data_IF_428017651550
#
_entry.id   IF_428017651550
#
_cell.length_a   1.000
_cell.length_b   1.000
_cell.length_c   1.000
_cell.angle_alpha   90.00
_cell.angle_beta   90.00
_cell.angle_gamma   90.00
#
_symmetry.space_group_name_H-M   'P 1'
#
loop_
_entity.id
_entity.type
_entity.pdbx_description
1 polymer ?
#
# COMPACT_ATOMS: atom_id res chain seq x y z
N UNK A 1 -54.94 -46.05 -16.48
CA UNK A 1 -54.65 -45.17 -15.28
C UNK A 1 -55.77 -44.88 -14.91
N UNK A 2 -56.08 -45.17 -13.58
CA UNK A 2 -57.06 -44.12 -12.96
C UNK A 2 -56.52 -43.29 -12.04
N UNK A 3 -57.98 -42.16 -12.11
CA UNK A 3 -57.73 -40.97 -11.54
C UNK A 3 -57.28 -40.08 -10.68
N UNK A 4 -57.05 -41.32 -9.70
CA UNK A 4 -56.22 -40.87 -8.21
C UNK A 4 -54.91 -41.13 -8.31
N UNK A 5 -54.02 -41.73 -9.83
CA UNK A 5 -52.67 -41.77 -10.07
C UNK A 5 -52.57 -40.45 -11.01
N UNK A 6 -53.47 -39.81 -11.59
CA UNK A 6 -52.89 -38.99 -12.40
C UNK A 6 -52.83 -37.17 -11.08
N UNK A 7 -53.78 -37.62 -10.38
CA UNK A 7 -53.74 -36.59 -8.94
C UNK A 7 -52.62 -36.56 -8.16
N UNK A 8 -52.13 -37.72 -7.81
CA UNK A 8 -50.82 -37.72 -6.94
C UNK A 8 -49.31 -37.20 -8.27
N UNK A 9 -49.34 -37.59 -8.77
CA UNK A 9 -47.82 -37.11 -10.15
C UNK A 9 -48.19 -35.99 -10.50
N UNK A 10 -49.39 -34.77 -9.87
CA UNK A 10 -49.23 -33.37 -10.79
C UNK A 10 -48.98 -32.56 -9.17
N UNK A 11 -48.83 -33.91 -8.08
CA UNK A 11 -48.63 -32.68 -6.73
C UNK A 11 -46.86 -33.39 -6.40
N UNK A 12 -46.31 -34.48 -7.22
CA UNK A 12 -45.02 -34.52 -6.84
C UNK A 12 -44.39 -33.50 -7.64
N UNK A 13 -44.97 -33.66 -8.72
CA UNK A 13 -44.53 -32.36 -9.90
C UNK A 13 -44.74 -30.89 -9.34
N UNK A 14 -45.59 -30.52 -8.78
CA UNK A 14 -45.36 -29.17 -8.16
C UNK A 14 -44.50 -28.91 -7.01
N UNK A 15 -44.48 -30.33 -5.95
CA UNK A 15 -43.56 -30.39 -5.28
C UNK A 15 -42.24 -30.33 -5.36
N UNK A 16 -41.66 -31.16 -6.23
CA UNK A 16 -40.37 -30.95 -7.08
C UNK A 16 -39.69 -29.69 -7.76
N UNK A 17 -40.93 -28.96 -8.56
CA UNK A 17 -40.95 -27.62 -9.60
C UNK A 17 -40.98 -26.30 -7.83
N UNK A 18 -41.36 -26.35 -6.92
CA UNK A 18 -41.09 -25.24 -5.87
C UNK A 18 -39.92 -25.62 -5.22
N UNK A 19 -39.11 -26.79 -5.38
CA UNK A 19 -38.08 -26.91 -4.62
C UNK A 19 -37.07 -26.59 -5.27
N UNK A 20 -36.89 -26.83 -6.74
CA UNK A 20 -36.29 -26.60 -7.33
C UNK A 20 -36.23 -24.92 -7.33
N UNK A 21 -37.32 -24.66 -7.26
CA UNK A 21 -37.50 -22.68 -7.39
C UNK A 21 -36.72 -22.38 -6.19
N UNK A 22 -36.66 -22.94 -4.64
CA UNK A 22 -36.04 -22.78 -3.79
C UNK A 22 -34.72 -22.51 -3.61
N UNK A 23 -34.28 -23.65 -4.44
CA UNK A 23 -32.64 -23.89 -4.64
C UNK A 23 -31.88 -23.03 -5.55
N UNK A 24 -32.76 -22.37 -6.99
CA UNK A 24 -32.12 -21.88 -7.59
C UNK A 24 -32.28 -20.02 -7.08
N UNK A 25 -33.15 -20.13 -6.18
CA UNK A 25 -32.80 -18.55 -5.34
C UNK A 25 -31.78 -18.34 -4.50
N UNK A 26 -32.06 -19.47 -3.73
CA UNK A 26 -30.95 -19.48 -3.15
C UNK A 26 -29.21 -19.75 -3.62
N UNK A 27 -28.95 -20.19 -4.66
CA UNK A 27 -27.92 -20.45 -5.54
C UNK A 27 -27.68 -18.76 -6.13
N UNK A 28 -28.93 -18.00 -6.18
CA UNK A 28 -28.71 -16.54 -7.18
C UNK A 28 -28.81 -16.04 -5.91
N UNK A 29 -28.77 -16.00 -4.54
CA UNK A 29 -28.26 -14.90 -3.73
C UNK A 29 -26.80 -14.64 -2.73
N UNK A 30 -26.46 -16.29 -3.41
CA UNK A 30 -25.29 -16.98 -2.55
C UNK A 30 -24.18 -16.31 -3.92
N UNK A 31 -24.02 -16.80 -4.98
CA UNK A 31 -23.59 -15.87 -6.14
C UNK A 31 -23.62 -13.93 -6.21
N UNK A 32 -24.63 -13.51 -5.98
CA UNK A 32 -24.88 -12.33 -5.82
C UNK A 32 -23.85 -11.53 -4.19
N UNK A 33 -24.21 -12.35 -3.60
CA UNK A 33 -23.21 -11.96 -2.24
C UNK A 33 -21.63 -11.97 -2.39
N UNK A 34 -21.59 -13.15 -3.16
CA UNK A 34 -20.13 -12.98 -3.53
C UNK A 34 -19.12 -12.62 -4.27
N UNK A 35 -20.02 -12.16 -5.52
CA UNK A 35 -19.76 -10.88 -6.50
C UNK A 35 -19.44 -9.55 -5.61
N UNK A 36 -20.34 -9.09 -4.94
CA UNK A 36 -20.46 -7.96 -4.12
C UNK A 36 -18.67 -7.94 -3.35
N UNK A 37 -18.48 -9.05 -2.50
CA UNK A 37 -17.49 -9.50 -2.09
C UNK A 37 -16.11 -9.47 -2.73
N UNK A 38 -15.86 -9.82 -3.76
CA UNK A 38 -15.08 -9.90 -5.09
C UNK A 38 -14.86 -8.37 -5.57
N UNK A 39 -16.01 -7.42 -5.47
CA UNK A 39 -15.98 -6.06 -6.00
C UNK A 39 -14.87 -5.47 -4.85
N UNK A 40 -15.83 -5.35 -3.17
CA UNK A 40 -15.06 -5.03 -2.90
C UNK A 40 -13.65 -4.81 -2.36
N UNK A 41 -12.98 -6.71 -2.43
CA UNK A 41 -11.77 -6.36 -2.84
C UNK A 41 -10.50 -6.39 -3.05
N UNK A 42 -11.60 -6.18 -4.44
CA UNK A 42 -10.78 -5.32 -6.00
C UNK A 42 -10.40 -3.73 -5.59
N UNK A 43 -11.58 -3.16 -4.67
CA UNK A 43 -11.46 -1.76 -4.56
C UNK A 43 -10.40 -1.12 -3.30
N UNK A 44 -10.28 -2.34 -2.61
CA UNK A 44 -9.40 -2.30 -1.57
C UNK A 44 -7.54 -2.49 -2.15
N UNK A 45 -7.61 -3.35 -3.10
CA UNK A 45 -6.73 -4.21 -3.92
C UNK A 45 -5.65 -2.65 -4.53
N UNK A 46 -6.72 -1.32 -4.93
CA UNK A 46 -6.45 -0.36 -6.00
C UNK A 46 -5.89 0.62 -4.67
N UNK A 47 -6.79 0.28 -3.77
CA UNK A 47 -6.55 1.35 -2.76
C UNK A 47 -4.71 0.96 -2.08
N UNK A 48 -4.70 -0.28 -2.06
CA UNK A 48 -3.41 -0.60 -1.33
C UNK A 48 -2.33 -0.29 -2.88
N UNK A 49 -2.33 -0.52 -4.02
CA UNK A 49 -1.79 -0.30 -5.11
C UNK A 49 -1.21 1.36 -5.07
N UNK A 50 -2.45 1.83 -4.98
CA UNK A 50 -2.55 3.32 -4.73
C UNK A 50 -0.90 3.90 -3.26
N UNK A 51 -1.55 3.50 -2.31
CA UNK A 51 -0.93 3.62 -1.50
C UNK A 51 1.10 3.28 -1.63
N UNK A 52 0.80 2.01 -2.64
CA UNK A 52 2.63 1.70 -3.07
C UNK A 52 2.71 3.13 -4.39
N UNK A 53 2.28 3.25 -4.74
CA UNK A 53 2.79 4.31 -5.94
C UNK A 53 3.05 5.55 -4.88
N UNK A 54 2.17 5.92 -3.66
CA UNK A 54 2.86 6.74 -2.92
C UNK A 54 3.92 7.32 -2.28
N UNK A 55 4.40 5.90 -2.12
CA UNK A 55 5.67 5.36 -1.20
C UNK A 55 6.70 5.12 -2.14
N UNK A 56 6.44 4.70 -3.40
CA UNK A 56 7.49 4.67 -5.12
C UNK A 56 7.47 6.35 -5.42
N UNK A 57 6.77 7.20 -4.97
CA UNK A 57 6.97 8.48 -5.52
C UNK A 57 7.86 8.97 -4.44
N UNK A 58 7.65 9.11 -3.02
CA UNK A 58 8.22 9.59 -1.94
C UNK A 58 10.15 9.18 -2.26
N UNK A 59 10.09 7.86 -2.32
CA UNK A 59 11.16 7.25 -2.68
C UNK A 59 12.14 8.37 -3.68
N UNK A 60 11.71 8.41 -4.97
CA UNK A 60 12.00 9.22 -6.18
C UNK A 60 12.40 10.36 -5.93
N UNK A 61 11.20 10.95 -4.91
CA UNK A 61 11.42 12.66 -4.44
C UNK A 61 12.62 12.80 -3.61
N UNK A 62 12.90 11.86 -2.60
CA UNK A 62 13.89 11.55 -1.70
C UNK A 62 15.97 11.55 -2.77
N UNK A 63 15.41 10.55 -3.75
CA UNK A 63 16.52 10.25 -4.67
C UNK A 63 17.09 11.61 -5.48
N UNK A 64 15.93 11.93 -4.96
CA UNK A 64 16.14 13.23 -6.62
C UNK A 64 16.08 14.50 -5.95
N UNK A 65 16.32 14.74 -4.78
CA UNK A 65 16.69 15.35 -3.32
C UNK A 65 17.94 15.92 -3.39
N UNK A 66 18.78 16.83 -3.06
CA UNK A 66 20.10 17.17 -2.80
C UNK A 66 20.35 17.20 -1.71
N UNK A 67 19.16 17.26 -0.52
CA UNK A 67 19.68 17.53 1.09
C UNK A 67 18.08 17.05 1.70
N UNK A 68 18.57 16.30 2.59
CA UNK A 68 17.23 15.36 2.91
C UNK A 68 16.06 16.35 3.96
N UNK A 69 17.20 17.87 4.30
CA UNK A 69 16.12 18.64 4.88
C UNK A 69 15.08 19.61 3.49
N UNK A 70 15.32 19.43 2.50
CA UNK A 70 14.46 19.79 1.68
C UNK A 70 13.82 18.91 0.91
N UNK A 71 13.58 17.71 1.50
CA UNK A 71 12.05 16.58 0.97
C UNK A 71 11.14 17.48 1.55
N UNK A 72 10.31 17.67 0.97
CA UNK A 72 8.90 17.79 1.32
C UNK A 72 8.47 17.08 2.35
N UNK A 73 7.67 17.38 3.24
CA UNK A 73 7.16 16.35 4.32
C UNK A 73 5.70 16.06 3.93
N UNK A 74 5.00 15.97 2.87
CA UNK A 74 3.95 15.40 1.80
C UNK A 74 3.79 15.56 1.10
N UNK A 75 3.37 14.87 0.01
CA UNK A 75 3.64 14.76 -1.16
C UNK A 75 1.75 14.02 -1.46
N UNK A 76 1.01 14.30 -2.90
CA UNK A 76 -0.58 13.75 -3.04
C UNK A 76 -0.11 13.51 -4.47
N UNK A 77 -0.81 12.95 -5.04
CA UNK A 77 -1.19 12.36 -6.46
C UNK A 77 -1.98 11.62 -6.36
N UNK A 78 -2.29 10.86 -7.90
CA UNK A 78 -2.86 10.26 -8.23
C UNK A 78 -2.12 8.81 -9.17
N UNK A 79 -2.62 7.78 -9.35
CA UNK A 79 -1.90 6.93 -10.08
C UNK A 79 -2.38 7.24 -11.24
N UNK A 80 -1.34 6.88 -12.30
CA UNK A 80 -1.46 7.38 -13.67
C UNK A 80 -2.51 6.16 -14.41
N UNK A 81 -3.50 6.47 -15.44
CA UNK A 81 -4.53 5.27 -15.72
C UNK A 81 -5.77 5.35 -15.29
N UNK A 82 -5.60 5.92 -13.77
CA UNK A 82 -6.35 5.45 -12.71
C UNK A 82 -7.21 6.40 -12.03
N UNK A 83 -8.49 6.53 -11.37
CA UNK A 83 -8.49 7.65 -10.47
C UNK A 83 -8.45 7.49 -8.97
N UNK A 84 -7.31 6.29 -8.49
CA UNK A 84 -7.14 6.48 -7.55
C UNK A 84 -5.95 8.02 -7.36
N UNK A 85 -6.21 7.96 -5.69
CA UNK A 85 -5.33 8.86 -5.22
C UNK A 85 -4.58 8.32 -4.04
N UNK A 86 -3.28 9.07 -3.81
CA UNK A 86 -2.31 9.02 -2.29
C UNK A 86 -2.19 10.23 -2.08
N UNK A 87 -1.70 9.97 -0.65
CA UNK A 87 -1.62 11.17 0.01
C UNK A 87 -0.70 10.64 1.23
N UNK A 88 1.31 10.90 1.04
CA UNK A 88 1.93 10.62 1.51
C UNK A 88 2.50 11.67 2.41
N UNK A 89 3.24 11.29 3.74
CA UNK A 89 3.44 11.68 4.92
C UNK A 89 4.70 11.41 4.56
N UNK A 90 6.05 12.21 5.00
CA UNK A 90 7.47 11.93 4.99
C UNK A 90 7.82 12.67 6.37
N UNK A 91 8.91 12.05 7.14
CA UNK A 91 9.31 12.36 8.19
C UNK A 91 11.24 12.08 8.04
N UNK A 92 11.58 13.25 8.02
CA UNK A 92 13.09 12.85 8.46
C UNK A 92 13.77 12.16 9.67
N UNK A 93 14.18 10.96 10.12
CA UNK A 93 14.35 10.62 11.51
C UNK A 93 15.60 11.00 11.66
N UNK A 94 16.67 11.44 11.43
CA UNK A 94 17.79 11.88 11.68
C UNK A 94 19.03 11.04 10.58
N UNK A 95 20.08 11.11 11.00
CA UNK A 95 21.01 10.21 10.56
C UNK A 95 21.47 9.25 11.35
N UNK A 96 22.39 7.66 10.74
CA UNK A 96 22.84 6.78 11.25
C UNK A 96 24.56 6.98 11.06
N UNK A 97 25.17 6.90 11.83
CA UNK A 97 26.41 6.77 11.40
C UNK A 97 27.30 5.43 11.24
N UNK A 98 26.63 4.27 12.03
CA UNK A 98 27.05 3.31 12.29
C UNK A 98 27.07 1.86 11.27
N UNK A 99 26.98 2.54 9.86
CA UNK A 99 26.72 1.67 8.65
C UNK A 99 28.30 0.95 8.70
N UNK A 100 28.52 -0.21 8.37
CA UNK A 100 29.94 -1.26 7.75
C UNK A 100 30.45 0.15 6.69
N UNK A 101 31.51 0.34 7.01
CA UNK A 101 32.82 1.02 6.68
C UNK A 101 33.69 -0.03 5.92
N UNK A 102 33.65 -0.01 4.38
CA UNK A 102 35.41 0.11 3.85
C UNK A 102 36.06 1.03 4.27
N UNK A 103 37.54 0.18 4.19
CA UNK A 103 39.06 1.21 4.67
C UNK A 103 38.56 2.32 3.89
N UNK A 104 38.50 3.28 4.25
CA UNK A 104 38.89 4.42 3.68
C UNK A 104 37.23 5.31 3.07
N UNK A 105 36.19 4.41 2.95
CA UNK A 105 35.10 5.19 2.59
C UNK A 105 34.07 5.42 4.36
N UNK A 106 33.61 6.69 4.30
CA UNK A 106 32.69 6.90 5.58
C UNK A 106 31.26 6.99 5.10
N UNK A 107 30.44 6.04 5.38
CA UNK A 107 28.87 6.00 4.92
C UNK A 107 28.08 6.41 6.03
N UNK A 108 26.95 7.63 5.70
CA UNK A 108 26.34 7.89 6.63
C UNK A 108 24.81 7.67 6.25
N UNK A 109 23.85 7.05 6.68
CA UNK A 109 22.70 7.03 6.39
C UNK A 109 21.65 7.77 6.74
N UNK A 110 20.84 8.65 6.17
CA UNK A 110 19.46 9.51 6.29
C UNK A 110 18.38 8.40 6.55
N UNK A 111 17.53 8.40 7.68
CA UNK A 111 16.67 7.91 7.83
C UNK A 111 15.26 8.99 7.33
N UNK A 112 14.13 8.30 6.84
CA UNK A 112 13.07 8.17 6.66
C UNK A 112 11.92 7.86 6.70
N UNK A 113 10.52 7.71 7.67
CA UNK A 113 9.83 7.42 7.89
C UNK A 113 8.78 7.90 6.56
N UNK A 114 7.96 7.18 6.28
CA UNK A 114 6.74 7.10 5.15
C UNK A 114 5.49 6.41 5.42
N UNK A 115 4.72 7.43 5.60
CA UNK A 115 3.86 6.74 5.39
C UNK A 115 2.59 7.50 4.50
N UNK A 116 2.20 6.26 3.29
CA UNK A 116 0.99 6.80 2.19
C UNK A 116 -0.16 6.30 2.72
N UNK A 117 -0.79 6.83 2.28
CA UNK A 117 -2.32 6.43 2.51
C UNK A 117 -2.89 6.39 0.96
N UNK A 118 -3.82 5.51 0.27
CA UNK A 118 -4.23 5.29 -0.86
C UNK A 118 -5.75 5.47 -1.05
N UNK A 119 -6.10 5.87 -1.33
CA UNK A 119 -7.88 6.20 -1.64
C UNK A 119 -7.95 5.88 -3.20
N UNK A 120 -8.86 4.25 -3.08
CA UNK A 120 -10.01 4.12 -4.62
C UNK A 120 -11.42 4.37 -4.55
N UNK A 121 -12.35 3.77 -5.27
CA UNK A 121 -13.39 3.91 -5.32
C UNK A 121 -13.81 3.71 -4.24
N UNK A 122 -15.49 4.02 -3.65
CA UNK A 122 -15.98 3.57 -3.19
C UNK A 122 -15.46 4.10 -1.46
N UNK A 123 -14.73 5.04 -1.46
CA UNK A 123 -14.14 5.05 -0.20
C UNK A 123 -13.17 4.21 0.27
N UNK A 124 -13.38 3.08 -0.54
CA UNK A 124 -11.86 2.17 -0.05
C UNK A 124 -10.41 2.44 0.16
N UNK A 125 -9.80 2.27 1.39
CA UNK A 125 -8.34 3.10 1.67
C UNK A 125 -7.76 2.10 2.33
N UNK A 126 -6.62 1.95 1.71
CA UNK A 126 -5.05 1.25 2.67
C UNK A 126 -4.25 2.27 3.35
N UNK A 127 -3.88 1.95 3.98
CA UNK A 127 -2.68 2.55 4.66
C UNK A 127 -1.02 1.74 4.58
N UNK A 128 -0.01 2.25 4.23
CA UNK A 128 0.98 1.79 4.16
C UNK A 128 2.22 2.49 4.78
N UNK A 129 3.21 2.02 5.50
CA UNK A 129 4.50 2.82 5.84
C UNK A 129 5.75 1.70 5.57
N UNK A 130 6.72 2.32 5.50
CA UNK A 130 8.14 2.53 4.98
C UNK A 130 9.26 3.52 6.02
N UNK A 131 9.87 2.21 6.19
CA UNK A 131 11.41 2.56 6.47
C UNK A 131 12.47 2.86 5.81
N UNK A 132 13.24 4.41 5.16
CA UNK A 132 13.59 4.04 3.84
C UNK A 132 15.02 4.55 4.80
N UNK A 133 16.19 4.17 4.07
CA UNK A 133 18.00 4.72 4.60
C UNK A 133 18.40 4.55 3.23
N UNK A 134 18.53 6.43 3.42
CA UNK A 134 19.43 6.98 1.87
C UNK A 134 21.02 6.67 2.45
N UNK A 135 21.34 5.79 1.89
CA UNK A 135 23.37 5.60 2.09
C UNK A 135 23.72 6.99 1.70
N UNK A 136 24.67 7.65 2.09
CA UNK A 136 25.60 8.89 1.45
C UNK A 136 26.80 8.56 1.79
N UNK A 137 27.78 9.06 0.89
CA UNK A 137 29.21 8.48 0.96
C UNK A 137 29.60 10.19 0.89
N UNK A 138 30.72 10.27 1.76
CA UNK A 138 30.87 11.61 1.92
C UNK A 138 32.53 11.21 2.35
N UNK A 139 33.52 12.12 0.92
CA UNK A 139 35.05 11.77 0.39
C UNK A 139 35.67 12.48 1.59
N UNK A 140 34.86 13.59 2.79
CA UNK A 140 35.80 14.11 3.26
C UNK A 140 34.92 13.29 4.74
N UNK A 141 36.45 13.20 5.68
CA UNK A 141 35.98 13.19 7.25
C UNK A 141 34.85 13.75 7.34
N UNK A 142 33.65 13.21 7.74
CA UNK A 142 32.02 13.81 8.26
C UNK A 142 33.01 14.07 9.88
N UNK A 143 32.93 15.87 9.41
CA UNK A 143 33.23 16.55 10.48
C UNK A 143 32.36 16.36 11.92
N UNK A 144 33.29 16.07 12.94
CA UNK A 144 32.56 15.77 14.18
C UNK A 144 31.42 16.18 14.93
N UNK A 145 30.78 17.41 13.97
CA UNK A 145 29.82 18.01 13.71
C UNK A 145 28.56 17.40 12.89
N UNK A 146 28.86 16.33 12.20
CA UNK A 146 27.84 15.44 12.17
C UNK A 146 27.07 14.78 12.89
N UNK A 147 26.90 15.47 14.06
CA UNK A 147 26.06 14.56 15.39
C UNK A 147 24.54 15.01 14.58
N UNK A 148 23.73 13.75 15.07
CA UNK A 148 22.43 13.81 14.62
C UNK A 148 21.64 15.02 14.20
N UNK A 149 21.95 16.20 14.59
CA UNK A 149 21.32 17.39 14.43
C UNK A 149 21.70 18.11 13.79
N UNK A 150 22.17 18.57 12.91
CA UNK A 150 22.76 19.68 11.85
C UNK A 150 23.25 18.85 10.28
N UNK A 151 21.83 19.03 9.66
CA UNK A 151 21.66 18.26 8.18
C UNK A 151 22.31 18.62 7.20
N UNK A 152 23.15 19.99 7.06
CA UNK A 152 23.51 20.57 6.20
C UNK A 152 25.15 20.75 5.72
N UNK A 153 25.74 19.45 6.44
CA UNK A 153 27.23 19.60 5.84
C UNK A 153 27.87 17.67 4.91
N UNK A 154 26.42 16.88 4.87
CA UNK A 154 26.96 15.63 4.89
C UNK A 154 26.46 14.54 3.78
N UNK A 155 26.70 15.60 2.79
CA UNK A 155 25.52 15.06 1.55
C UNK A 155 26.68 14.29 0.14
N UNK A 156 26.86 13.54 0.45
CA UNK A 156 27.21 13.25 -0.99
C UNK A 156 26.43 11.86 -1.70
N UNK A 157 25.79 12.14 -3.31
CA UNK A 157 24.76 11.07 -3.42
C UNK A 157 24.88 9.78 -3.72
N UNK A 158 24.17 8.94 -2.86
CA UNK A 158 24.30 7.42 -2.10
C UNK A 158 23.21 6.74 -2.52
N UNK A 159 23.52 5.30 -2.47
CA UNK A 159 22.38 4.53 -2.50
C UNK A 159 21.45 4.43 -1.98
N UNK A 160 20.25 4.39 -2.33
CA UNK A 160 18.88 4.27 -1.81
C UNK A 160 18.54 2.74 -0.87
N UNK A 161 18.53 2.54 0.23
CA UNK A 161 18.57 1.03 0.79
C UNK A 161 16.77 1.08 2.10
N UNK A 162 15.99 0.36 1.10
CA UNK A 162 14.68 0.33 1.74
C UNK A 162 14.46 -0.76 2.40
N UNK A 163 14.40 -0.16 4.00
CA UNK A 163 14.81 -0.98 5.68
C UNK A 163 13.51 -1.93 5.62
N UNK A 164 12.20 -0.94 5.69
CA UNK A 164 11.15 -2.19 5.56
C UNK A 164 10.17 -1.61 4.54
N UNK A 165 9.29 -2.26 5.02
CA UNK A 165 7.85 -1.99 4.16
C UNK A 165 6.91 -2.66 5.13
N UNK A 166 6.27 -1.86 5.84
CA UNK A 166 4.72 -2.68 6.48
C UNK A 166 3.32 -2.06 5.98
N UNK A 167 2.44 -2.86 6.03
CA UNK A 167 0.92 -2.55 6.11
C UNK A 167 0.11 -1.98 7.25
N UNK A 168 0.01 -0.91 7.16
CA UNK A 168 -0.61 -0.54 8.55
C UNK A 168 -2.27 -0.67 8.44
N UNK A 169 -2.77 -1.36 9.77
CA UNK A 169 -4.22 -1.13 9.56
C UNK A 169 -4.60 -0.08 9.81
N UNK A 170 -6.07 0.18 8.93
CA UNK A 170 -6.75 1.62 9.29
C UNK A 170 -7.81 1.00 10.14
N UNK A 171 -7.54 1.71 11.67
CA UNK A 171 -8.74 1.82 12.15
C UNK A 171 -9.97 2.69 11.67
#
# INVERSE_FOLDING_TARGET
>A
MNAAQRGATLAVGLVLLTLVMLLGLAGASAAHVERLLAQDEAFRENAATAASAGIEMAIRTIVNSSDPASVPTSLAGRVPGSTDTYQVSLRFAGYEISLPQAPGSRLAGAHFDIVSTGTGARHAADRQRADVIWVVESDDALPADCAPLVPRRCLARGALERSSWQKVAIE
#
